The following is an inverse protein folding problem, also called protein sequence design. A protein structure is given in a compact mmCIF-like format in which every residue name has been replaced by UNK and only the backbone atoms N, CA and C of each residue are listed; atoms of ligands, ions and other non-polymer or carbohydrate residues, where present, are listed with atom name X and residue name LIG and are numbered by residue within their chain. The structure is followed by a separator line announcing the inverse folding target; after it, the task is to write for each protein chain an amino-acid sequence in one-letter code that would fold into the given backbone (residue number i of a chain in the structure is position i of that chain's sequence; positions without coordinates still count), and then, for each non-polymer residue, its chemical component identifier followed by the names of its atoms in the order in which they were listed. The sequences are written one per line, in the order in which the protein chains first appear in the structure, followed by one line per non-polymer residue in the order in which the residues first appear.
data_IF_635848163381
#
_entry.id   IF_635848163381
#
_cell.length_a   1.000
_cell.length_b   1.000
_cell.length_c   1.000
_cell.angle_alpha   90.00
_cell.angle_beta   90.00
_cell.angle_gamma   90.00
#
_symmetry.space_group_name_H-M   'P 1'
#
loop_
_entity.id
_entity.type
_entity.pdbx_description
1 polymer ?
#
# COMPACT_ATOMS: atom_id res chain seq x y z
N UNK A 1 61.32 67.89 14.21
CA UNK A 1 61.63 69.17 13.97
C UNK A 1 62.46 69.60 12.95
N UNK A 2 62.41 69.77 11.30
CA UNK A 2 63.45 70.93 10.80
C UNK A 2 64.18 71.50 11.24
N UNK A 3 65.34 71.92 11.42
CA UNK A 3 66.23 72.97 11.76
C UNK A 3 66.57 73.70 10.72
N UNK A 4 65.89 74.84 10.50
CA UNK A 4 65.84 76.43 9.97
C UNK A 4 66.47 77.00 10.51
N UNK A 5 67.58 77.00 10.78
CA UNK A 5 68.55 78.66 11.38
C UNK A 5 69.41 78.72 10.05
N UNK A 6 69.72 80.09 9.64
CA UNK A 6 70.07 79.98 8.55
C UNK A 6 72.11 79.84 9.10
N UNK A 7 72.72 78.80 8.16
CA UNK A 7 73.72 78.90 8.44
C UNK A 7 74.64 79.32 7.69
N UNK A 8 76.35 80.00 8.80
CA UNK A 8 77.13 80.89 8.06
C UNK A 8 77.78 80.88 6.67
N UNK A 9 77.21 80.84 5.56
CA UNK A 9 77.72 80.52 4.49
C UNK A 9 79.49 80.97 4.36
N UNK A 10 80.40 80.09 4.18
CA UNK A 10 81.15 80.48 3.68
C UNK A 10 81.93 79.06 2.48
N UNK A 11 81.43 80.18 1.23
CA UNK A 11 82.31 79.24 0.16
C UNK A 11 83.21 79.09 -0.61
N UNK A 12 84.29 80.34 0.14
CA UNK A 12 85.91 79.96 -0.14
C UNK A 12 86.35 78.35 0.31
N UNK A 13 86.86 77.76 -0.46
CA UNK A 13 87.48 76.62 -0.64
C UNK A 13 89.12 76.13 -1.04
N UNK A 14 89.37 76.11 -0.03
CA UNK A 14 90.84 75.91 -0.34
C UNK A 14 91.74 74.73 0.20
N UNK A 15 92.78 74.06 -0.26
CA UNK A 15 93.16 72.70 0.37
C UNK A 15 92.90 72.05 1.36
N UNK A 16 92.80 70.90 1.95
CA UNK A 16 93.20 70.27 3.22
C UNK A 16 94.78 70.47 3.69
N UNK A 17 95.07 70.73 4.78
CA UNK A 17 96.44 70.92 5.17
C UNK A 17 97.16 69.41 5.12
N UNK A 18 98.53 69.05 5.41
CA UNK A 18 98.71 68.02 5.71
C UNK A 18 99.01 67.40 6.86
N UNK A 19 98.51 66.08 7.17
CA UNK A 19 98.14 65.33 8.00
C UNK A 19 98.98 65.50 9.18
N UNK A 20 100.19 66.11 9.60
CA UNK A 20 100.78 65.85 10.88
C UNK A 20 100.91 67.23 10.90
N UNK A 21 100.08 68.74 10.00
CA UNK A 21 99.61 70.28 10.88
C UNK A 21 98.32 69.68 11.32
N UNK A 22 97.55 68.67 11.10
CA UNK A 22 96.50 68.43 11.58
C UNK A 22 96.28 67.34 13.31
N UNK A 23 97.07 66.75 13.35
CA UNK A 23 97.77 65.56 14.21
C UNK A 23 98.21 66.57 15.24
N UNK A 24 99.26 67.57 15.08
CA UNK A 24 100.40 68.13 15.93
C UNK A 24 99.71 69.85 16.41
N UNK A 25 98.90 69.99 15.35
CA UNK A 25 98.41 71.50 15.62
C UNK A 25 98.97 72.91 15.36
N UNK A 26 98.84 73.93 15.68
CA UNK A 26 99.41 75.34 15.81
C UNK A 26 100.58 75.19 16.88
N UNK A 27 101.75 75.20 16.94
CA UNK A 27 102.25 75.50 18.54
C UNK A 27 102.09 77.12 18.54
N UNK A 28 102.71 77.66 20.04
CA UNK A 28 101.96 78.83 20.52
C UNK A 28 102.69 80.24 19.79
N UNK A 29 103.91 79.84 19.40
CA UNK A 29 104.47 81.30 18.57
C UNK A 29 103.36 81.57 16.77
N UNK A 30 103.31 80.11 16.32
CA UNK A 30 102.74 80.14 14.69
C UNK A 30 101.22 80.70 14.35
N UNK A 31 101.38 81.25 13.42
CA UNK A 31 99.65 81.70 13.38
C UNK A 31 99.20 80.67 11.97
N UNK A 32 98.21 80.53 12.17
CA UNK A 32 97.07 79.43 11.10
C UNK A 32 97.12 80.49 10.05
N UNK A 33 97.70 79.96 8.76
CA UNK A 33 97.71 80.38 7.25
C UNK A 33 95.78 80.98 6.92
N UNK A 34 95.53 81.90 6.31
CA UNK A 34 94.42 81.97 6.06
C UNK A 34 93.58 80.86 4.80
N UNK A 35 94.59 80.40 3.95
CA UNK A 35 93.88 79.09 3.18
C UNK A 35 93.68 77.71 4.49
N UNK A 36 93.91 77.57 5.54
CA UNK A 36 94.01 76.77 6.66
C UNK A 36 92.20 76.65 7.25
N UNK A 37 92.10 78.39 7.65
CA UNK A 37 90.60 78.57 8.10
C UNK A 37 89.62 78.93 7.19
N UNK A 38 89.92 79.00 6.16
CA UNK A 38 89.19 79.06 4.67
C UNK A 38 88.99 77.86 4.73
N UNK A 39 89.53 76.42 4.25
CA UNK A 39 89.32 74.79 4.39
C UNK A 39 88.16 74.40 5.71
N UNK A 40 88.39 74.86 7.11
CA UNK A 40 88.08 74.76 8.20
C UNK A 40 86.65 75.21 7.68
N UNK A 41 86.79 76.40 7.49
CA UNK A 41 84.84 77.33 7.60
C UNK A 41 84.22 76.44 6.46
N UNK A 42 84.30 76.47 5.39
CA UNK A 42 84.18 75.80 4.33
C UNK A 42 84.01 74.27 4.49
N UNK A 43 84.63 73.69 4.89
CA UNK A 43 84.27 71.82 5.22
C UNK A 43 82.82 72.17 6.46
N UNK A 44 83.39 72.44 7.84
CA UNK A 44 82.02 72.66 8.68
C UNK A 44 80.91 73.29 7.86
N UNK A 45 81.01 74.59 7.23
CA UNK A 45 79.55 74.94 6.82
C UNK A 45 78.80 73.80 5.25
N UNK A 46 79.87 73.20 4.70
CA UNK A 46 79.26 71.82 4.07
C UNK A 46 78.65 70.78 4.68
N UNK A 47 79.67 70.40 5.93
CA UNK A 47 78.72 69.28 7.05
C UNK A 47 77.59 69.84 7.09
N UNK A 48 77.83 71.03 7.98
CA UNK A 48 76.42 71.32 8.42
C UNK A 48 75.35 71.60 7.77
N UNK A 49 75.11 72.29 6.23
CA UNK A 49 74.70 72.39 5.29
C UNK A 49 74.03 70.54 4.59
N UNK A 50 75.05 69.97 4.51
CA UNK A 50 74.45 68.22 4.37
C UNK A 50 74.10 67.92 5.60
N UNK A 51 74.14 67.96 6.66
CA UNK A 51 73.14 67.44 7.94
C UNK A 51 72.12 68.32 7.60
N UNK A 52 71.62 69.57 7.31
CA UNK A 52 70.41 70.29 7.41
C UNK A 52 69.39 69.44 6.58
N UNK A 53 70.19 69.23 5.18
CA UNK A 53 69.68 68.97 3.98
C UNK A 53 68.87 67.77 3.96
N UNK A 54 69.79 66.36 5.07
CA UNK A 54 69.70 64.98 4.99
C UNK A 54 69.29 64.81 6.46
N UNK A 55 68.93 65.62 7.36
CA UNK A 55 68.12 65.12 8.69
C UNK A 55 66.68 64.95 8.30
N UNK A 56 66.17 65.30 7.02
CA UNK A 56 64.47 65.26 6.89
C UNK A 56 64.35 63.74 7.02
N UNK A 57 65.45 62.77 6.58
CA UNK A 57 65.08 61.25 6.18
C UNK A 57 65.20 60.44 7.14
N UNK A 58 65.35 60.25 9.01
CA UNK A 58 65.04 59.26 9.71
C UNK A 58 64.61 59.85 10.98
N UNK A 59 63.78 58.94 11.27
CA UNK A 59 63.54 59.16 13.08
C UNK A 59 64.88 58.21 13.56
N UNK A 60 64.90 58.32 15.06
CA UNK A 60 66.51 57.81 15.67
C UNK A 60 65.96 56.38 16.02
N UNK A 61 65.11 55.92 15.97
CA UNK A 61 65.03 54.42 15.70
C UNK A 61 64.92 53.75 14.22
N UNK A 62 65.79 54.63 13.01
CA UNK A 62 65.23 53.83 12.03
C UNK A 62 63.92 53.83 11.53
N UNK A 63 62.49 53.84 12.66
CA UNK A 63 60.96 54.07 12.13
C UNK A 63 60.93 55.51 11.62
N UNK A 64 59.45 55.21 10.79
CA UNK A 64 58.51 56.57 10.34
C UNK A 64 57.85 57.12 11.51
N UNK A 65 58.16 58.29 11.99
CA UNK A 65 57.14 59.16 13.16
C UNK A 65 55.80 59.01 12.45
N UNK A 66 54.82 59.25 13.65
CA UNK A 66 53.63 59.51 13.24
C UNK A 66 53.41 60.87 12.49
N UNK A 67 54.09 61.90 13.17
CA UNK A 67 53.37 63.29 12.18
C UNK A 67 54.24 63.36 10.81
N UNK A 68 55.18 62.04 10.21
CA UNK A 68 56.08 62.14 9.30
C UNK A 68 55.22 60.91 8.10
N UNK A 69 54.00 60.18 8.52
CA UNK A 69 53.40 59.47 7.72
C UNK A 69 52.09 60.69 7.25
N UNK A 70 52.04 61.79 6.28
CA UNK A 70 50.94 62.00 6.02
C UNK A 70 50.00 61.00 5.60
N UNK A 71 48.39 61.32 5.45
CA UNK A 71 47.58 60.19 5.35
C UNK A 71 47.88 59.98 4.15
N UNK A 72 47.47 58.66 3.28
CA UNK A 72 47.86 57.68 2.38
C UNK A 72 48.78 57.86 2.06
N UNK A 73 50.45 58.27 3.02
CA UNK A 73 52.13 58.01 2.28
C UNK A 73 52.01 56.67 1.83
N UNK A 74 51.73 55.68 2.84
CA UNK A 74 51.66 54.30 2.47
C UNK A 74 50.92 53.56 1.55
N UNK A 75 50.82 53.74 0.07
CA UNK A 75 50.23 53.62 -1.00
C UNK A 75 51.34 51.73 -1.16
N UNK A 76 50.19 51.49 -1.62
CA UNK A 76 50.57 49.96 -2.41
C UNK A 76 51.98 49.52 -2.93
N UNK A 77 52.40 50.86 -4.26
CA UNK A 77 53.79 51.11 -4.31
C UNK A 77 54.93 51.22 -3.24
N UNK A 78 54.90 52.08 -2.64
CA UNK A 78 56.23 51.97 -1.12
C UNK A 78 56.01 51.07 -0.77
N UNK A 79 54.87 50.14 -0.34
CA UNK A 79 54.40 48.71 -0.01
C UNK A 79 55.58 47.95 -0.58
N UNK A 80 55.45 47.82 -2.02
CA UNK A 80 55.48 46.58 -3.11
C UNK A 80 54.88 45.63 -2.81
N UNK A 81 55.21 44.75 -3.98
CA UNK A 81 54.51 43.55 -4.47
C UNK A 81 55.02 42.75 -3.21
N UNK A 82 53.92 41.82 -2.46
CA UNK A 82 54.42 40.67 -1.75
C UNK A 82 53.70 38.99 -2.48
N UNK A 83 54.61 37.87 -2.29
CA UNK A 83 53.94 36.37 -2.69
C UNK A 83 53.14 36.19 -2.03
N UNK A 84 52.22 35.65 -1.80
CA UNK A 84 51.33 34.84 -0.85
C UNK A 84 52.08 32.85 -0.92
N UNK A 85 52.63 32.70 0.18
CA UNK A 85 52.88 31.21 0.24
C UNK A 85 51.49 30.43 1.00
N UNK A 86 50.54 29.86 0.41
CA UNK A 86 49.67 28.89 0.85
C UNK A 86 50.25 27.87 1.10
N UNK A 87 51.29 27.33 1.67
CA UNK A 87 51.55 26.51 2.04
C UNK A 87 52.27 26.22 4.06
N UNK A 88 52.08 27.81 4.10
CA UNK A 88 53.07 28.33 5.41
C UNK A 88 51.36 27.66 6.51
N UNK A 89 52.06 27.43 7.77
CA UNK A 89 51.08 27.14 8.66
C UNK A 89 50.47 28.98 9.51
N UNK A 90 49.29 28.82 9.87
CA UNK A 90 48.23 29.94 10.49
C UNK A 90 49.68 29.98 12.15
N UNK A 91 49.45 31.47 11.89
CA UNK A 91 50.09 31.97 13.29
C UNK A 91 49.64 33.39 14.00
N UNK A 92 49.75 33.59 14.76
CA UNK A 92 48.84 34.84 15.79
C UNK A 92 49.50 36.17 15.59
N UNK A 93 50.80 35.92 15.19
CA UNK A 93 51.85 37.04 15.25
C UNK A 93 52.85 36.42 14.18
N UNK A 94 53.66 37.83 13.14
CA UNK A 94 54.33 37.45 12.33
C UNK A 94 54.57 38.70 11.17
N UNK A 95 55.16 38.76 10.31
CA UNK A 95 55.23 39.69 9.10
C UNK A 95 53.77 39.10 8.04
N UNK A 96 53.62 40.38 7.36
CA UNK A 96 52.17 40.40 6.95
C UNK A 96 52.16 39.01 5.57
N UNK A 97 53.35 38.75 5.22
CA UNK A 97 53.24 37.98 4.12
C UNK A 97 52.97 36.30 4.82
N UNK A 98 53.10 35.95 6.26
CA UNK A 98 53.67 34.52 6.95
C UNK A 98 51.91 34.80 7.48
N UNK A 99 51.20 35.90 7.84
CA UNK A 99 49.84 36.03 8.12
C UNK A 99 48.83 35.67 7.38
N UNK A 100 48.78 36.31 5.91
CA UNK A 100 48.29 36.16 4.56
C UNK A 100 48.44 34.45 4.16
N UNK A 101 49.92 34.26 4.20
CA UNK A 101 50.17 32.88 3.97
C UNK A 101 49.41 31.65 4.51
N UNK A 102 49.01 31.91 5.88
CA UNK A 102 48.24 30.99 6.73
C UNK A 102 47.00 31.72 6.34
N UNK A 103 46.54 32.31 5.94
CA UNK A 103 45.30 32.56 5.74
C UNK A 103 45.03 32.00 4.29
N UNK A 104 45.81 31.79 3.20
CA UNK A 104 45.69 31.31 2.31
C UNK A 104 45.59 29.92 2.75
N UNK A 105 46.67 29.25 3.55
CA UNK A 105 46.29 27.55 3.71
C UNK A 105 45.00 27.15 4.12
N UNK A 106 44.55 27.85 5.00
CA UNK A 106 42.95 27.55 5.62
C UNK A 106 41.90 28.21 4.54
N UNK A 107 42.18 28.49 3.69
CA UNK A 107 40.74 28.53 2.61
C UNK A 107 41.01 27.45 1.29
N UNK A 108 42.35 27.29 1.29
CA UNK A 108 42.60 25.94 0.32
C UNK A 108 42.06 25.02 1.24
N UNK A 109 42.26 24.46 2.33
CA UNK A 109 41.79 23.83 3.40
C UNK A 109 40.23 23.32 3.20
N UNK A 110 39.61 24.35 3.74
CA UNK A 110 37.80 24.63 3.43
C UNK A 110 37.43 24.78 1.88
N UNK A 111 38.17 24.68 1.17
CA UNK A 111 37.41 24.52 0.17
C UNK A 111 37.63 23.17 -1.09
N UNK A 112 38.42 22.88 -0.21
CA UNK A 112 38.92 21.43 -0.44
C UNK A 112 39.86 21.55 -2.15
N UNK A 113 40.61 22.37 -2.66
CA UNK A 113 41.08 22.99 -3.65
C UNK A 113 42.98 22.61 -3.72
N UNK A 114 43.42 22.65 -4.91
CA UNK A 114 44.83 22.11 -5.09
C UNK A 114 45.55 23.78 -4.99
N UNK A 115 44.69 25.12 -5.61
CA UNK A 115 45.18 26.19 -4.98
C UNK A 115 44.52 27.10 -4.50
N UNK A 116 44.47 27.84 -3.40
CA UNK A 116 43.59 28.72 -2.61
C UNK A 116 42.55 29.95 -3.29
N UNK A 117 43.47 29.93 -4.30
CA UNK A 117 42.65 30.94 -5.72
C UNK A 117 41.78 30.55 -6.24
N UNK A 118 41.60 28.99 -6.27
CA UNK A 118 40.82 28.09 -7.58
C UNK A 118 39.49 28.40 -6.48
N UNK A 119 38.01 28.70 -7.95
CA UNK A 119 36.70 28.51 -7.20
C UNK A 119 36.23 27.85 -6.77
N UNK A 120 35.99 27.22 -5.53
CA UNK A 120 35.20 26.49 -5.00
C UNK A 120 33.90 26.07 -5.44
N UNK A 121 33.51 24.97 -5.25
CA UNK A 121 32.51 24.02 -5.81
C UNK A 121 31.18 24.47 -5.52
N UNK A 122 31.17 25.41 -4.26
CA UNK A 122 29.91 26.31 -3.73
C UNK A 122 30.15 26.86 -2.37
N UNK A 123 29.01 28.27 -2.20
CA UNK A 123 29.68 28.87 -1.56
C UNK A 123 29.64 28.23 -0.13
N UNK A 124 30.13 28.81 1.00
CA UNK A 124 29.65 28.64 2.40
C UNK A 124 28.58 28.16 2.92
N UNK A 125 27.90 29.50 2.30
CA UNK A 125 26.51 29.54 2.78
C UNK A 125 25.54 28.43 2.26
N UNK A 126 25.86 28.34 1.57
CA UNK A 126 24.85 26.70 0.43
C UNK A 126 26.06 24.99 1.01
N UNK A 127 26.98 25.29 1.38
CA UNK A 127 27.83 24.11 2.28
C UNK A 127 26.34 23.55 3.73
N UNK A 128 26.65 22.14 3.62
CA UNK A 128 25.73 21.44 4.23
C UNK A 128 26.29 20.81 5.97
N UNK A 129 25.47 21.78 6.98
CA UNK A 129 26.12 21.89 8.11
C UNK A 129 25.72 20.53 8.75
N UNK A 130 26.50 19.68 10.12
CA UNK A 130 25.90 18.27 10.69
C UNK A 130 24.95 18.55 11.30
N UNK A 131 24.70 19.46 12.05
CA UNK A 131 22.90 19.91 12.88
C UNK A 131 22.50 20.96 12.77
N UNK A 132 21.23 20.69 12.44
CA UNK A 132 20.24 22.01 12.49
C UNK A 132 20.63 22.18 10.98
N UNK A 133 21.22 21.23 10.19
CA UNK A 133 20.77 21.85 8.57
C UNK A 133 19.43 21.41 7.71
N UNK A 134 18.91 22.32 6.85
CA UNK A 134 18.13 21.41 6.19
C UNK A 134 18.25 20.91 4.71
N UNK A 135 18.44 19.85 4.33
CA UNK A 135 18.27 19.92 2.79
C UNK A 135 17.28 19.73 1.88
N UNK A 136 17.14 20.75 0.95
CA UNK A 136 15.93 21.39 0.46
C UNK A 136 16.29 21.25 -0.86
N UNK A 137 15.09 20.56 -1.00
CA UNK A 137 14.92 19.15 -1.87
C UNK A 137 14.05 18.14 -2.17
N UNK A 138 14.13 17.33 -2.84
CA UNK A 138 13.71 16.03 -2.38
C UNK A 138 15.05 16.09 -1.74
N UNK A 139 15.60 14.59 -0.91
CA UNK A 139 16.44 13.69 -1.45
C UNK A 139 15.98 12.63 -2.47
N UNK A 140 16.09 13.47 -3.58
CA UNK A 140 16.06 12.82 -4.71
C UNK A 140 17.21 12.05 -5.21
N UNK A 141 17.37 10.96 -5.41
CA UNK A 141 17.98 9.88 -6.27
C UNK A 141 16.51 10.85 -7.52
N UNK A 142 17.05 11.41 -8.08
CA UNK A 142 16.67 12.56 -9.26
C UNK A 142 16.23 11.51 -10.60
N UNK A 143 15.02 12.05 -10.97
CA UNK A 143 14.20 11.64 -11.80
C UNK A 143 12.28 12.18 -11.94
N UNK A 144 12.03 12.62 -10.61
CA UNK A 144 11.05 13.57 -10.71
C UNK A 144 9.85 13.01 -9.99
N UNK A 145 9.32 14.02 -8.91
CA UNK A 145 8.00 13.83 -8.75
C UNK A 145 7.99 14.45 -6.96
N UNK A 146 6.63 14.63 -7.01
CA UNK A 146 6.53 14.90 -4.86
C UNK A 146 6.59 13.59 -4.76
N UNK A 147 7.80 13.15 -3.31
CA UNK A 147 8.14 11.62 -3.57
C UNK A 147 7.57 11.54 -1.98
N UNK A 148 7.54 12.54 -0.90
CA UNK A 148 7.59 12.09 0.64
C UNK A 148 6.84 13.00 1.08
N UNK A 149 5.74 13.13 1.76
CA UNK A 149 5.37 14.31 2.67
C UNK A 149 4.27 13.52 4.16
N UNK A 150 5.25 14.44 4.78
CA UNK A 150 4.98 13.57 6.69
C UNK A 150 4.49 14.76 7.55
N UNK A 151 3.49 15.09 8.23
CA UNK A 151 3.27 16.31 8.54
C UNK A 151 2.12 15.87 9.94
N UNK A 152 2.54 16.39 11.22
CA UNK A 152 1.89 16.20 12.49
C UNK A 152 0.99 17.35 12.51
N UNK A 153 -0.12 17.24 13.07
CA UNK A 153 -1.37 18.67 13.46
C UNK A 153 -0.79 18.69 14.74
N UNK A 154 -1.53 19.35 15.62
CA UNK A 154 -1.60 19.89 16.72
C UNK A 154 -1.19 19.63 17.96
N UNK A 155 -1.58 18.17 17.78
CA UNK A 155 -1.98 16.89 18.79
C UNK A 155 -1.47 15.54 17.83
N UNK A 156 -0.74 14.88 18.66
CA UNK A 156 -0.20 13.24 18.66
C UNK A 156 0.26 13.18 16.85
N UNK A 157 1.77 12.46 17.15
CA UNK A 157 2.93 12.51 16.16
C UNK A 157 2.83 11.72 15.13
N UNK A 158 3.12 12.25 13.95
CA UNK A 158 3.41 11.43 12.83
C UNK A 158 4.77 10.88 12.64
N UNK A 159 5.01 9.76 12.82
CA UNK A 159 6.28 8.59 12.30
C UNK A 159 5.78 8.13 11.29
N UNK A 160 6.62 8.07 10.15
CA UNK A 160 7.18 7.13 9.61
C UNK A 160 7.85 6.18 9.26
N UNK A 161 8.73 5.54 9.99
CA UNK A 161 9.51 4.77 10.30
C UNK A 161 10.15 3.73 8.97
N UNK A 162 10.96 4.20 7.81
CA UNK A 162 11.33 2.97 7.14
C UNK A 162 12.66 2.37 7.81
N UNK A 163 12.44 1.22 8.04
CA UNK A 163 13.60 0.35 8.61
C UNK A 163 14.14 -0.74 7.65
N UNK A 164 15.27 -0.28 6.74
CA UNK A 164 16.26 -0.96 5.60
C UNK A 164 16.41 -2.46 6.39
N UNK A 165 15.69 -3.77 5.67
CA UNK A 165 16.39 -4.59 6.03
C UNK A 165 17.68 -5.06 5.86
N UNK A 166 18.36 -5.32 7.18
CA UNK A 166 19.74 -4.94 7.10
C UNK A 166 20.29 -6.52 6.61
N UNK A 167 19.88 -7.44 6.44
CA UNK A 167 20.16 -8.83 6.12
C UNK A 167 20.15 -8.71 4.73
N UNK A 168 19.15 -7.65 3.73
CA UNK A 168 19.18 -7.77 2.00
C UNK A 168 19.52 -6.37 1.65
N UNK A 169 20.08 -5.44 1.86
CA UNK A 169 20.16 -3.95 1.79
C UNK A 169 20.13 -3.86 0.19
N UNK A 170 20.79 -4.50 -0.35
CA UNK A 170 20.77 -4.31 -2.08
C UNK A 170 19.43 -5.11 -2.81
N UNK A 171 18.32 -5.56 -1.90
CA UNK A 171 17.32 -6.31 -2.30
C UNK A 171 16.05 -5.28 -1.94
N UNK A 172 14.95 -5.13 -2.91
CA UNK A 172 13.62 -4.69 -2.57
C UNK A 172 12.89 -5.71 -1.39
N UNK A 173 12.53 -5.11 -0.31
CA UNK A 173 12.61 -6.31 0.81
C UNK A 173 11.01 -5.92 0.97
N UNK A 174 10.58 -5.02 0.39
CA UNK A 174 8.91 -4.32 0.43
C UNK A 174 9.25 -2.95 -0.44
N UNK A 175 7.69 -2.88 -0.81
CA UNK A 175 7.23 -1.55 -1.26
C UNK A 175 5.79 -1.16 -1.00
N UNK A 176 5.31 0.05 -1.72
CA UNK A 176 4.57 0.46 -1.94
C UNK A 176 4.59 1.51 -2.85
N UNK A 177 3.70 0.89 -4.11
CA UNK A 177 3.63 1.22 -5.80
C UNK A 177 3.15 0.17 -6.74
N UNK A 178 3.68 0.66 -7.98
CA UNK A 178 3.64 -0.75 -8.98
C UNK A 178 4.87 -1.11 -8.95
N UNK A 179 5.04 -2.70 -8.84
CA UNK A 179 5.75 -3.43 -8.91
C UNK A 179 6.68 -3.71 -9.85
N UNK A 180 6.30 -3.18 -11.09
CA UNK A 180 6.49 -3.49 -12.07
C UNK A 180 6.45 -2.60 -13.60
N UNK A 181 7.35 -2.32 -14.36
CA UNK A 181 7.37 -1.17 -15.92
C UNK A 181 5.95 -1.70 -16.41
N UNK A 182 5.02 -0.86 -16.75
CA UNK A 182 3.65 -1.04 -17.20
C UNK A 182 2.11 -1.46 -16.37
N UNK A 183 2.64 -2.00 -14.70
CA UNK A 183 1.74 -2.29 -14.35
C UNK A 183 0.97 -1.12 -13.81
N UNK A 184 0.12 -1.48 -13.77
CA UNK A 184 -1.91 -0.49 -13.66
C UNK A 184 -1.75 -0.71 -12.20
N UNK A 185 -1.64 -1.54 -11.43
CA UNK A 185 -2.04 -1.70 -9.75
C UNK A 185 -0.85 -1.22 -9.09
N UNK A 186 -1.84 -0.37 -7.95
CA UNK A 186 -0.87 -0.18 -7.16
C UNK A 186 -1.11 -1.21 -6.28
N UNK A 187 -0.22 -1.60 -5.23
CA UNK A 187 0.58 -2.93 -4.53
C UNK A 187 1.14 -2.64 -3.45
N UNK A 188 0.84 -2.82 -2.08
CA UNK A 188 1.84 -2.76 -1.07
C UNK A 188 2.23 -4.54 -1.05
N UNK A 189 3.89 -5.33 -1.48
CA UNK A 189 4.01 -6.15 -1.54
C UNK A 189 5.36 -6.12 0.25
N UNK A 190 5.26 -7.03 0.47
CA UNK A 190 6.55 -8.07 1.09
C UNK A 190 7.36 -8.63 -0.15
N UNK A 191 8.63 -8.81 -0.32
CA UNK A 191 9.28 -9.57 -1.52
C UNK A 191 10.10 -10.86 -0.67
N UNK A 192 10.18 -10.76 1.30
CA UNK A 192 10.64 -11.41 1.53
C UNK A 192 10.55 -13.23 1.83
N UNK A 193 11.42 -13.85 1.56
CA UNK A 193 10.83 -15.28 1.59
C UNK A 193 9.87 -15.42 3.07
N UNK A 194 8.62 -15.91 3.18
CA UNK A 194 7.92 -15.72 4.40
C UNK A 194 7.40 -14.74 4.69
N UNK A 195 7.60 -13.69 4.62
CA UNK A 195 7.20 -12.40 4.58
C UNK A 195 5.88 -12.04 5.12
N UNK A 196 5.13 -11.66 5.98
CA UNK A 196 3.85 -11.33 6.20
C UNK A 196 3.95 -9.76 6.12
N UNK A 197 2.64 -9.22 5.43
CA UNK A 197 2.19 -7.92 5.40
C UNK A 197 1.03 -7.40 7.21
N UNK A 198 1.81 -7.27 7.85
CA UNK A 198 0.45 -6.82 9.08
C UNK A 198 0.04 -5.23 9.39
N UNK A 199 -1.27 -5.46 8.68
CA UNK A 199 -2.26 -4.49 9.05
C UNK A 199 -2.29 -4.81 11.04
N UNK A 200 -1.82 -4.04 11.52
CA UNK A 200 -1.62 -3.99 13.01
C UNK A 200 -3.05 -2.72 13.43
N UNK A 201 -4.04 -2.95 13.75
CA UNK A 201 -5.20 -1.52 14.20
C UNK A 201 -5.70 -1.92 15.93
N UNK A 202 -5.82 -1.02 16.33
CA UNK A 202 -6.78 -1.06 18.01
C UNK A 202 -8.50 -1.14 17.53
N UNK A 203 -8.45 -0.96 16.13
CA UNK A 203 -10.09 -0.66 16.10
C UNK A 203 -10.89 -1.82 14.66
N UNK A 204 -11.10 -1.28 13.68
CA UNK A 204 -11.41 -1.86 12.68
C UNK A 204 -10.91 -1.56 11.00
N UNK A 205 -9.85 -2.47 10.51
CA UNK A 205 -9.50 -2.25 9.07
C UNK A 205 -10.90 -1.89 8.04
N UNK A 206 -11.09 -0.91 7.47
CA UNK A 206 -11.68 -0.16 6.78
C UNK A 206 -11.67 0.22 5.03
N UNK A 207 -12.38 -0.35 3.92
CA UNK A 207 -12.58 0.06 2.86
C UNK A 207 -13.80 0.75 2.32
N UNK A 208 -13.90 2.12 1.72
CA UNK A 208 -15.22 2.71 1.40
C UNK A 208 -15.94 2.27 2.48
N UNK A 209 -15.97 2.89 3.75
CA UNK A 209 -17.00 2.74 4.45
C UNK A 209 -16.87 1.14 5.19
N UNK A 210 -16.92 0.43 4.43
CA UNK A 210 -17.25 -0.84 4.80
C UNK A 210 -15.90 -1.52 5.94
N UNK A 211 -16.57 -2.83 6.11
CA UNK A 211 -15.29 -3.53 7.63
C UNK A 211 -14.37 -4.17 6.17
N UNK A 212 -12.95 -4.60 6.16
CA UNK A 212 -12.63 -4.87 5.64
C UNK A 212 -12.36 -6.58 6.20
N UNK A 213 -12.80 -7.77 5.21
CA UNK A 213 -12.88 -8.61 5.84
C UNK A 213 -11.70 -9.90 5.09
N UNK A 214 -10.84 -10.38 5.54
CA UNK A 214 -10.36 -11.19 5.48
C UNK A 214 -10.97 -12.73 5.77
N UNK A 215 -9.96 -14.13 5.65
CA UNK A 215 -10.35 -15.16 5.61
C UNK A 215 -10.93 -15.37 7.26
N UNK A 216 -9.79 -15.04 7.64
CA UNK A 216 -9.48 -15.16 9.34
C UNK A 216 -10.74 -14.11 9.99
N UNK A 217 -11.19 -13.14 9.39
CA UNK A 217 -12.47 -12.31 10.27
C UNK A 217 -13.59 -12.57 9.86
N UNK A 218 -14.06 -13.70 9.49
CA UNK A 218 -15.07 -14.77 9.40
C UNK A 218 -15.23 -15.35 11.10
N UNK A 219 -16.24 -15.42 11.85
CA UNK A 219 -16.23 -15.41 13.89
C UNK A 219 -16.47 -17.15 13.62
N UNK A 220 -15.93 -18.05 12.92
CA UNK A 220 -15.63 -19.47 12.77
C UNK A 220 -14.52 -19.57 11.98
N UNK A 221 -13.86 -20.48 12.66
CA UNK A 221 -12.17 -21.06 11.50
C UNK A 221 -13.16 -22.30 10.76
N UNK A 222 -14.68 -22.26 10.47
CA UNK A 222 -15.46 -23.17 9.48
C UNK A 222 -15.28 -23.01 8.49
N UNK A 223 -15.43 -24.34 7.02
CA UNK A 223 -16.01 -23.90 6.14
C UNK A 223 -17.14 -22.96 6.04
N UNK A 224 -17.18 -21.29 4.78
CA UNK A 224 -18.06 -20.61 4.78
C UNK A 224 -19.54 -21.34 3.57
N UNK A 225 -18.78 -22.47 3.48
CA UNK A 225 -20.48 -23.31 3.13
C UNK A 225 -21.23 -24.10 4.02
N UNK A 226 -20.59 -24.25 5.39
CA UNK A 226 -20.95 -24.75 6.59
C UNK A 226 -22.30 -23.89 6.91
N UNK A 227 -22.30 -22.31 6.58
CA UNK A 227 -22.91 -21.39 7.24
C UNK A 227 -23.48 -20.71 6.36
N UNK A 228 -24.16 -21.00 4.93
CA UNK A 228 -25.07 -20.54 4.38
C UNK A 228 -25.55 -21.82 3.19
N UNK A 229 -25.23 -22.55 3.48
CA UNK A 229 -25.79 -23.73 2.57
C UNK A 229 -26.63 -24.42 3.88
N UNK A 230 -27.95 -24.27 3.92
CA UNK A 230 -29.02 -25.03 4.79
C UNK A 230 -28.76 -26.50 4.90
N UNK A 231 -28.03 -27.61 5.27
CA UNK A 231 -27.90 -28.92 5.52
C UNK A 231 -29.23 -28.89 5.99
N UNK A 232 -29.44 -30.57 6.20
CA UNK A 232 -30.80 -30.75 6.47
C UNK A 232 -30.75 -30.56 7.99
N UNK A 233 -31.61 -30.66 8.81
CA UNK A 233 -32.03 -29.98 10.03
C UNK A 233 -32.30 -31.48 10.80
N UNK A 234 -31.73 -32.34 11.41
CA UNK A 234 -32.20 -33.37 12.11
C UNK A 234 -33.69 -33.04 13.06
N UNK A 235 -34.71 -33.64 12.82
CA UNK A 235 -35.46 -33.62 13.78
C UNK A 235 -35.84 -35.03 14.63
N UNK A 236 -36.89 -35.27 15.40
CA UNK A 236 -37.38 -36.19 16.28
C UNK A 236 -38.87 -35.85 16.75
N UNK A 237 -39.35 -36.91 17.11
CA UNK A 237 -41.22 -37.33 17.13
C UNK A 237 -41.46 -37.02 16.41
N UNK A 238 -43.01 -36.18 15.96
CA UNK A 238 -43.85 -36.19 14.79
C UNK A 238 -43.34 -35.10 14.42
N UNK A 239 -43.35 -35.88 12.57
CA UNK A 239 -43.60 -34.50 10.94
C UNK A 239 -44.68 -33.72 11.06
N UNK A 240 -45.62 -33.68 12.12
CA UNK A 240 -46.73 -32.93 11.38
C UNK A 240 -46.24 -31.42 13.12
N UNK A 241 -45.13 -31.11 13.09
CA UNK A 241 -45.06 -30.61 14.22
C UNK A 241 -43.45 -29.49 13.40
N UNK A 242 -43.04 -30.11 12.55
CA UNK A 242 -41.76 -29.74 11.80
C UNK A 242 -42.46 -28.82 10.30
N UNK A 243 -43.13 -27.40 11.33
CA UNK A 243 -43.60 -26.45 10.49
C UNK A 243 -42.92 -25.24 9.74
N UNK A 244 -41.63 -24.97 10.64
CA UNK A 244 -40.60 -23.85 9.79
C UNK A 244 -40.36 -24.28 8.69
N UNK A 245 -40.16 -22.63 7.71
CA UNK A 245 -39.71 -23.29 6.51
C UNK A 245 -37.98 -23.85 6.38
N UNK A 246 -37.79 -24.75 5.86
CA UNK A 246 -36.25 -25.59 5.68
C UNK A 246 -36.42 -26.66 5.34
N UNK A 247 -35.20 -27.30 5.30
CA UNK A 247 -34.52 -28.67 5.07
C UNK A 247 -34.53 -29.79 6.10
N UNK A 248 -35.18 -30.50 6.20
CA UNK A 248 -35.72 -31.98 7.31
C UNK A 248 -34.79 -32.97 7.33
N UNK A 249 -34.40 -33.83 8.24
CA UNK A 249 -34.20 -35.36 8.11
C UNK A 249 -35.10 -36.12 9.05
N UNK A 250 -35.25 -37.24 9.59
CA UNK A 250 -35.53 -37.72 10.69
C UNK A 250 -35.93 -39.33 10.56
N UNK A 251 -35.65 -39.91 11.38
CA UNK A 251 -36.00 -41.68 11.22
C UNK A 251 -36.59 -41.85 12.36
N UNK A 252 -37.67 -42.59 11.63
CA UNK A 252 -38.94 -43.49 12.25
C UNK A 252 -40.04 -42.37 13.13
N UNK A 253 -40.30 -40.82 12.71
CA UNK A 253 -40.70 -40.49 13.23
C UNK A 253 -42.54 -40.31 12.97
N UNK A 254 -43.21 -40.01 14.12
CA UNK A 254 -45.22 -39.93 13.77
C UNK A 254 -45.50 -38.93 12.15
N UNK A 255 -46.48 -39.67 12.04
CA UNK A 255 -46.79 -39.03 10.61
C UNK A 255 -45.76 -38.79 9.14
N UNK A 256 -45.09 -39.72 9.53
CA UNK A 256 -43.95 -39.85 8.04
C UNK A 256 -45.10 -40.06 7.01
N UNK A 257 -44.26 -39.99 5.56
CA UNK A 257 -45.11 -40.46 4.76
C UNK A 257 -45.37 -41.89 4.13
N UNK A 258 -46.43 -42.25 3.93
CA UNK A 258 -46.59 -43.78 3.72
C UNK A 258 -45.56 -44.78 2.73
N UNK A 259 -45.05 -45.97 2.93
CA UNK A 259 -43.99 -46.56 2.19
C UNK A 259 -42.63 -46.38 2.57
N UNK A 260 -41.91 -47.30 2.85
CA UNK A 260 -40.32 -47.59 3.01
C UNK A 260 -40.25 -48.96 3.42
N UNK A 261 -38.48 -49.16 3.05
CA UNK A 261 -38.04 -50.09 3.68
C UNK A 261 -36.84 -49.76 4.83
N UNK A 262 -36.89 -48.70 5.01
CA UNK A 262 -36.34 -47.85 5.98
C UNK A 262 -36.84 -46.77 6.48
N UNK A 263 -36.55 -45.98 8.00
CA UNK A 263 -37.16 -45.54 8.75
C UNK A 263 -36.72 -43.41 8.26
N UNK A 264 -35.92 -43.51 7.50
CA UNK A 264 -35.17 -41.89 7.58
C UNK A 264 -36.06 -41.58 6.49
N UNK A 265 -36.45 -40.18 6.51
CA UNK A 265 -37.43 -39.28 5.68
C UNK A 265 -36.61 -38.13 5.63
N UNK A 266 -36.67 -37.57 4.42
CA UNK A 266 -36.15 -36.03 4.55
C UNK A 266 -37.29 -35.37 4.06
N UNK A 267 -37.18 -33.83 4.66
CA UNK A 267 -38.89 -33.46 3.86
C UNK A 267 -38.03 -31.83 3.84
N UNK A 268 -38.65 -31.27 3.02
CA UNK A 268 -38.64 -29.67 2.72
C UNK A 268 -40.28 -29.43 2.79
N UNK A 269 -40.29 -28.37 3.83
CA UNK A 269 -41.54 -27.78 4.54
C UNK A 269 -41.22 -26.15 3.93
N UNK A 270 -42.05 -25.98 3.27
CA UNK A 270 -42.71 -24.03 2.86
C UNK A 270 -43.89 -23.98 3.89
N UNK A 271 -43.84 -22.96 4.67
CA UNK A 271 -44.86 -22.63 5.35
C UNK A 271 -45.09 -20.72 5.09
N UNK A 272 -46.42 -20.47 5.04
CA UNK A 272 -47.14 -19.44 4.84
C UNK A 272 -47.57 -18.53 5.87
N UNK A 273 -46.47 -17.77 6.48
CA UNK A 273 -46.86 -16.95 7.63
C UNK A 273 -47.49 -15.69 7.33
N UNK A 274 -48.68 -15.49 7.73
CA UNK A 274 -49.25 -14.36 8.14
C UNK A 274 -49.76 -14.33 9.66
N UNK A 275 -49.25 -12.83 10.34
CA UNK A 275 -49.52 -12.55 11.67
C UNK A 275 -49.76 -13.80 13.12
N UNK A 276 -48.43 -13.86 13.61
CA UNK A 276 -49.34 -14.82 14.38
C UNK A 276 -48.86 -16.59 14.63
N UNK A 277 -48.27 -16.99 13.37
CA UNK A 277 -48.64 -18.82 13.28
C UNK A 277 -48.00 -18.71 11.64
N UNK A 278 -47.89 -19.97 11.50
CA UNK A 278 -47.51 -20.88 10.41
C UNK A 278 -49.06 -21.46 10.08
N UNK A 279 -49.94 -20.69 9.29
CA UNK A 279 -51.00 -20.95 9.34
C UNK A 279 -51.55 -21.80 8.08
N UNK A 280 -50.74 -21.84 7.38
CA UNK A 280 -50.50 -22.88 5.87
C UNK A 280 -49.23 -23.71 5.99
N UNK A 281 -49.17 -24.71 6.16
CA UNK A 281 -47.51 -25.78 6.20
C UNK A 281 -47.67 -26.64 4.50
N UNK A 282 -46.91 -26.44 3.89
CA UNK A 282 -46.39 -27.70 2.58
C UNK A 282 -45.13 -28.12 2.97
N UNK A 283 -45.50 -29.53 3.02
CA UNK A 283 -44.55 -30.68 3.08
C UNK A 283 -44.56 -31.60 1.84
N UNK A 284 -43.32 -31.03 1.75
CA UNK A 284 -42.85 -32.12 0.69
C UNK A 284 -41.75 -33.95 1.16
N UNK A 285 -41.93 -34.78 1.05
CA UNK A 285 -41.37 -35.74 2.08
C UNK A 285 -40.85 -37.09 0.43
N UNK A 286 -39.06 -37.00 0.72
CA UNK A 286 -38.66 -37.82 -0.01
C UNK A 286 -38.28 -39.17 0.53
N UNK A 287 -38.77 -40.20 0.02
CA UNK A 287 -38.24 -41.12 0.77
C UNK A 287 -37.03 -41.87 -0.16
N UNK A 288 -35.66 -42.13 -0.19
CA UNK A 288 -34.33 -42.69 -1.30
C UNK A 288 -34.36 -43.75 -1.31
N UNK A 289 -36.14 -44.55 -1.15
CA UNK A 289 -35.89 -46.40 -0.99
C UNK A 289 -36.41 -46.45 -2.16
N UNK A 290 -37.15 -45.07 -3.27
CA UNK A 290 -37.31 -45.51 -4.58
C UNK A 290 -39.16 -45.56 -4.17
N UNK A 291 -39.54 -45.50 -2.56
CA UNK A 291 -40.88 -45.41 -2.65
C UNK A 291 -41.70 -44.14 -2.83
N UNK A 292 -41.05 -43.00 -2.91
CA UNK A 292 -41.50 -41.86 -3.98
C UNK A 292 -40.95 -40.39 -3.38
N UNK A 293 -41.79 -39.53 -4.24
CA UNK A 293 -41.84 -38.40 -3.17
C UNK A 293 -43.30 -38.59 -3.46
N UNK A 294 -43.83 -37.63 -1.69
CA UNK A 294 -45.09 -37.45 -1.58
C UNK A 294 -45.12 -35.68 -0.92
N UNK A 295 -46.50 -35.37 -1.00
CA UNK A 295 -46.60 -34.12 -0.49
C UNK A 295 -47.93 -34.33 0.44
N UNK A 296 -47.76 -33.02 1.37
CA UNK A 296 -49.34 -32.95 2.64
C UNK A 296 -48.96 -31.61 2.23
N UNK A 297 -50.58 -31.09 3.10
CA UNK A 297 -50.61 -29.88 3.54
C UNK A 297 -51.35 -29.66 4.74
N UNK A 298 -51.13 -28.64 5.55
CA UNK A 298 -51.77 -28.59 6.66
C UNK A 298 -52.42 -26.88 7.07
N UNK A 299 -53.36 -27.02 7.31
CA UNK A 299 -54.42 -25.37 7.84
C UNK A 299 -54.50 -25.17 9.13
N UNK A 300 -54.55 -24.51 9.50
CA UNK A 300 -55.18 -24.02 11.20
C UNK A 300 -56.05 -23.12 11.45
N UNK A 301 -57.26 -24.38 11.59
CA UNK A 301 -58.63 -24.29 11.65
C UNK A 301 -59.23 -24.05 13.06
N UNK A 302 -58.97 -22.58 13.69
CA UNK A 302 -59.34 -22.53 14.92
C UNK A 302 -58.27 -22.83 15.52
N UNK A 303 -57.93 -23.71 16.86
CA UNK A 303 -56.76 -23.62 17.52
C UNK A 303 -56.10 -25.28 17.39
N UNK A 304 -56.53 -25.79 16.19
CA UNK A 304 -56.27 -26.99 15.56
C UNK A 304 -55.63 -27.14 14.52
N UNK A 305 -54.26 -27.17 14.24
CA UNK A 305 -54.07 -27.69 13.04
C UNK A 305 -54.35 -29.14 12.59
N UNK A 306 -54.65 -29.05 11.09
CA UNK A 306 -55.09 -30.40 10.76
C UNK A 306 -54.44 -30.46 9.42
N UNK A 307 -53.83 -31.56 9.05
CA UNK A 307 -52.79 -32.03 8.32
C UNK A 307 -53.61 -33.09 7.13
N UNK A 308 -53.94 -32.44 5.69
CA UNK A 308 -54.19 -33.55 4.54
C UNK A 308 -53.47 -34.74 4.91
N UNK A 309 -53.55 -36.11 4.22
CA UNK A 309 -53.38 -37.33 4.23
C UNK A 309 -52.29 -37.19 3.43
N UNK A 310 -50.92 -37.99 3.31
CA UNK A 310 -50.00 -37.99 2.33
C UNK A 310 -50.51 -38.28 0.83
N UNK A 311 -50.53 -37.19 -0.22
CA UNK A 311 -50.38 -37.77 -1.61
C UNK A 311 -49.21 -37.77 -1.88
N UNK A 312 -49.27 -39.36 -3.03
CA UNK A 312 -48.15 -39.40 -3.68
C UNK A 312 -47.82 -38.78 -5.21
N UNK A 313 -46.80 -37.82 -5.31
CA UNK A 313 -46.90 -36.96 -5.91
C UNK A 313 -45.65 -37.37 -7.44
N UNK A 314 -44.93 -38.76 -6.87
CA UNK A 314 -44.17 -39.44 -7.62
C UNK A 314 -43.18 -40.32 -7.65
N UNK A 315 -43.53 -41.31 -7.91
CA UNK A 315 -42.31 -42.57 -7.80
C UNK A 315 -41.40 -43.13 -9.17
N UNK A 316 -40.55 -43.16 -8.25
CA UNK A 316 -39.06 -43.90 -9.34
C UNK A 316 -39.48 -45.29 -9.61
N UNK A 317 -40.52 -45.77 -9.34
CA UNK A 317 -40.85 -47.41 -10.20
C UNK A 317 -41.29 -47.25 -11.45
N UNK A 318 -40.47 -47.90 -12.26
CA UNK A 318 -40.57 -48.42 -13.78
C UNK A 318 -41.33 -49.49 -13.38
N UNK A 319 -43.02 -49.19 -13.40
CA UNK A 319 -44.41 -49.88 -13.74
C UNK A 319 -44.54 -51.05 -14.66
N UNK A 320 -44.33 -52.56 -14.13
CA UNK A 320 -43.99 -53.24 -15.05
C UNK A 320 -45.43 -53.45 -15.73
N UNK A 321 -45.76 -53.64 -17.17
CA UNK A 321 -47.10 -53.73 -17.44
C UNK A 321 -47.47 -55.21 -18.17
N UNK A 322 -48.77 -55.72 -17.29
CA UNK A 322 -49.32 -56.85 -17.90
C UNK A 322 -50.24 -56.93 -18.38
N UNK A 323 -50.20 -57.00 -19.88
CA UNK A 323 -51.81 -57.10 -20.84
C UNK A 323 -52.22 -58.57 -20.71
N UNK A 324 -53.47 -57.83 -20.49
CA UNK A 324 -54.37 -59.18 -20.10
C UNK A 324 -55.81 -59.25 -21.12
N UNK A 325 -57.12 -60.23 -20.93
CA UNK A 325 -58.41 -60.09 -21.41
C UNK A 325 -58.24 -60.12 -22.76
N UNK A 326 -57.29 -60.43 -23.75
CA UNK A 326 -57.30 -60.33 -24.91
C UNK A 326 -58.33 -60.39 -26.04
N UNK A 327 -58.93 -59.87 -27.17
CA UNK A 327 -59.90 -59.39 -27.99
C UNK A 327 -59.11 -60.38 -29.15
N UNK A 328 -59.93 -61.11 -29.69
CA UNK A 328 -59.09 -61.82 -30.89
C UNK A 328 -59.54 -61.64 -31.76
N UNK A 329 -60.16 -60.64 -32.11
CA UNK A 329 -61.31 -59.67 -33.43
C UNK A 329 -60.50 -58.25 -33.41
N UNK A 330 -59.88 -57.61 -32.48
CA UNK A 330 -59.55 -56.51 -32.97
C UNK A 330 -57.82 -56.72 -32.05
N UNK A 331 -57.42 -57.72 -32.09
CA UNK A 331 -55.95 -57.89 -31.98
C UNK A 331 -55.48 -57.21 -31.06
N UNK A 332 -55.81 -56.66 -29.66
CA UNK A 332 -56.10 -55.90 -28.85
C UNK A 332 -55.35 -56.76 -26.96
N UNK A 333 -55.53 -56.12 -26.10
CA UNK A 333 -55.57 -56.35 -24.63
C UNK A 333 -55.96 -55.63 -24.14
N UNK A 334 -57.77 -56.04 -23.88
CA UNK A 334 -58.71 -55.28 -22.55
C UNK A 334 -58.34 -54.58 -21.40
N UNK A 335 -57.17 -55.39 -20.89
CA UNK A 335 -56.94 -54.90 -19.45
C UNK A 335 -55.29 -55.13 -19.85
N UNK A 336 -55.14 -54.11 -18.94
CA UNK A 336 -53.44 -54.15 -18.46
C UNK A 336 -53.20 -53.45 -17.36
N UNK A 337 -52.87 -54.65 -16.18
CA UNK A 337 -52.17 -54.02 -14.81
C UNK A 337 -50.85 -53.63 -15.23
N UNK A 338 -50.35 -52.21 -14.18
CA UNK A 338 -49.88 -51.64 -14.07
C UNK A 338 -48.92 -52.05 -12.77
N UNK A 339 -48.17 -53.23 -12.58
CA UNK A 339 -47.42 -53.24 -11.35
C UNK A 339 -46.30 -52.74 -10.73
N UNK A 340 -46.53 -52.24 -9.42
CA UNK A 340 -44.83 -52.36 -8.84
C UNK A 340 -44.03 -53.48 -9.33
N UNK A 341 -42.80 -53.14 -8.16
CA UNK A 341 -41.33 -54.17 -8.33
C UNK A 341 -41.59 -55.22 -7.69
N UNK A 342 -42.62 -55.09 -6.58
CA UNK A 342 -42.94 -56.25 -5.91
C UNK A 342 -44.28 -56.98 -6.14
N UNK A 343 -44.92 -56.77 -7.19
CA UNK A 343 -46.00 -57.12 -8.02
C UNK A 343 -47.19 -57.06 -7.67
N UNK A 344 -47.45 -56.17 -6.78
CA UNK A 344 -48.18 -55.54 -6.43
C UNK A 344 -49.32 -54.45 -7.34
N UNK A 345 -50.33 -54.12 -7.53
CA UNK A 345 -51.32 -53.46 -8.66
C UNK A 345 -50.99 -52.43 -7.83
N UNK A 346 -50.61 -51.13 -8.59
CA UNK A 346 -50.42 -49.65 -8.67
C UNK A 346 -51.94 -49.05 -9.38
N UNK A 347 -52.06 -49.74 -10.41
CA UNK A 347 -53.04 -49.03 -11.24
C UNK A 347 -53.02 -50.28 -12.11
N UNK A 348 -54.96 -50.45 -12.50
CA UNK A 348 -55.43 -51.49 -13.71
C UNK A 348 -56.26 -50.65 -14.76
N UNK A 349 -55.77 -50.49 -15.93
CA UNK A 349 -56.34 -49.93 -17.38
C UNK A 349 -57.12 -50.98 -17.40
N UNK A 350 -58.79 -50.54 -18.17
CA UNK A 350 -59.71 -51.36 -18.76
C UNK A 350 -60.58 -50.54 -20.07
N UNK A 351 -60.54 -51.76 -20.92
CA UNK A 351 -61.50 -51.25 -22.51
C UNK A 351 -62.76 -51.49 -22.47
N UNK A 352 -64.05 -50.61 -21.99
CA UNK A 352 -65.10 -51.33 -22.17
C UNK A 352 -66.15 -50.36 -23.31
N UNK A 353 -67.19 -50.61 -23.13
CA UNK A 353 -68.24 -49.75 -23.67
C UNK A 353 -67.83 -50.12 -25.38
N UNK A 354 -67.66 -51.38 -26.35
CA UNK A 354 -67.80 -51.33 -27.53
C UNK A 354 -68.51 -50.91 -28.37
N UNK A 355 -68.55 -50.36 -29.32
CA UNK A 355 -69.77 -49.42 -30.75
C UNK A 355 -70.49 -51.00 -31.48
N UNK A 356 -71.12 -50.58 -32.28
CA UNK A 356 -71.56 -51.49 -33.29
C UNK A 356 -70.85 -52.06 -34.29
N UNK A 357 -69.17 -51.52 -34.21
CA UNK A 357 -68.07 -52.03 -34.85
C UNK A 357 -67.17 -52.84 -33.82
N UNK A 358 -67.26 -53.05 -32.99
CA UNK A 358 -66.37 -53.29 -31.62
C UNK A 358 -65.38 -52.51 -30.98
N UNK A 359 -65.54 -51.15 -31.77
CA UNK A 359 -64.59 -50.51 -31.07
C UNK A 359 -64.66 -49.46 -29.74
N UNK A 360 -63.54 -50.26 -29.01
CA UNK A 360 -63.81 -49.74 -27.29
C UNK A 360 -64.20 -48.27 -26.92
N UNK A 361 -65.12 -47.45 -27.07
CA UNK A 361 -65.64 -46.19 -26.40
C UNK A 361 -64.92 -45.68 -25.37
N UNK A 362 -64.61 -46.37 -23.88
CA UNK A 362 -64.16 -46.13 -22.94
C UNK A 362 -62.86 -46.83 -22.28
N UNK A 363 -62.30 -46.19 -21.76
CA UNK A 363 -60.84 -46.42 -20.93
C UNK A 363 -61.37 -46.01 -19.31
N UNK A 364 -61.17 -46.52 -18.92
CA UNK A 364 -60.78 -47.17 -17.04
C UNK A 364 -59.61 -47.11 -16.62
N UNK A 365 -59.10 -45.92 -15.70
CA UNK A 365 -57.87 -46.37 -14.98
C UNK A 365 -58.25 -46.11 -13.73
N UNK A 366 -57.75 -47.34 -12.63
CA UNK A 366 -58.69 -47.50 -11.12
C UNK A 366 -56.96 -47.60 -10.34
N UNK A 367 -56.76 -46.84 -9.93
CA UNK A 367 -55.44 -46.80 -9.07
C UNK A 367 -55.74 -47.48 -7.18
N UNK A 368 -54.91 -48.19 -7.25
CA UNK A 368 -55.01 -49.16 -6.32
C UNK A 368 -53.86 -48.91 -4.85
N UNK A 369 -54.18 -48.81 -3.64
CA UNK A 369 -53.80 -48.70 -2.47
C UNK A 369 -52.33 -49.48 -2.47
N UNK A 370 -51.29 -49.28 -1.60
CA UNK A 370 -49.76 -49.97 -1.43
C UNK A 370 -50.12 -51.56 -1.45
N UNK A 371 -51.11 -52.44 -0.84
CA UNK A 371 -51.23 -53.59 -1.00
C UNK A 371 -51.69 -54.06 -2.36
N UNK A 372 -52.07 -53.35 -3.22
CA UNK A 372 -52.61 -53.59 -4.56
C UNK A 372 -54.26 -54.24 -4.46
N UNK A 373 -54.94 -54.18 -3.11
CA UNK A 373 -56.67 -54.80 -3.06
C UNK A 373 -57.68 -53.41 -2.98
N UNK A 374 -57.42 -52.54 -2.63
CA UNK A 374 -58.66 -51.30 -2.40
C UNK A 374 -57.92 -50.16 -3.32
N UNK A 375 -59.42 -50.11 -4.24
CA UNK A 375 -59.18 -48.89 -5.34
C UNK A 375 -59.37 -47.75 -4.17
N UNK A 376 -58.47 -46.87 -4.84
CA UNK A 376 -58.59 -45.62 -4.50
C UNK A 376 -59.34 -44.30 -5.35
N UNK A 377 -58.78 -44.95 -6.43
CA UNK A 377 -59.72 -43.32 -7.48
C UNK A 377 -59.65 -44.30 -8.61
N UNK A 378 -60.72 -44.01 -9.35
CA UNK A 378 -60.64 -44.60 -10.52
C UNK A 378 -61.29 -43.62 -11.69
N UNK A 379 -60.58 -43.11 -12.62
CA UNK A 379 -60.51 -42.18 -14.03
C UNK A 379 -60.89 -42.92 -15.22
N UNK A 380 -61.97 -42.02 -15.73
CA UNK A 380 -62.45 -42.55 -16.76
C UNK A 380 -61.89 -41.43 -17.84
N UNK A 381 -61.85 -42.10 -19.37
CA UNK A 381 -62.01 -41.37 -20.47
C UNK A 381 -62.73 -41.94 -21.52
N UNK A 382 -63.56 -41.07 -22.31
CA UNK A 382 -64.57 -41.56 -23.48
C UNK A 382 -63.48 -41.16 -24.59
N UNK A 383 -63.39 -42.34 -25.86
CA UNK A 383 -63.45 -42.13 -26.99
C UNK A 383 -63.98 -41.87 -27.99
N UNK A 384 -64.08 -41.02 -29.13
CA UNK A 384 -64.42 -40.98 -30.57
C UNK A 384 -63.74 -41.45 -31.25
N UNK A 385 -64.24 -41.80 -32.20
CA UNK A 385 -64.01 -42.39 -33.77
C UNK A 385 -64.63 -41.80 -34.82
N UNK A 386 -63.33 -41.86 -36.13
CA UNK A 386 -63.95 -41.75 -37.10
C UNK A 386 -64.62 -43.32 -37.85
N UNK A 387 -64.65 -42.73 -39.13
CA UNK A 387 -65.35 -44.33 -40.40
C UNK A 387 -64.49 -45.13 -40.30
N UNK A 388 -62.81 -44.71 -40.14
CA UNK A 388 -61.83 -45.71 -40.54
C UNK A 388 -61.52 -46.37 -38.86
N UNK A 389 -61.91 -46.58 -37.96
CA UNK A 389 -61.83 -46.69 -36.48
C UNK A 389 -60.65 -46.06 -35.65
N UNK A 390 -60.40 -44.73 -36.18
CA UNK A 390 -59.25 -44.34 -35.82
C UNK A 390 -59.81 -43.83 -34.60
N UNK A 391 -59.07 -43.56 -33.55
CA UNK A 391 -59.31 -42.49 -32.39
C UNK A 391 -59.40 -40.83 -32.30
N UNK A 392 -60.62 -40.41 -32.78
CA UNK A 392 -60.31 -38.69 -33.30
C UNK A 392 -60.49 -37.85 -31.77
N UNK A 393 -61.01 -38.29 -30.95
CA UNK A 393 -60.52 -37.44 -29.53
C UNK A 393 -60.39 -38.42 -28.13
N UNK A 394 -59.98 -38.53 -27.52
CA UNK A 394 -59.57 -38.71 -25.72
C UNK A 394 -59.70 -37.62 -24.58
N UNK A 395 -61.34 -38.06 -23.96
CA UNK A 395 -62.01 -36.87 -23.19
C UNK A 395 -61.76 -37.31 -21.68
N UNK A 396 -60.96 -36.98 -20.93
CA UNK A 396 -61.08 -37.37 -19.55
C UNK A 396 -62.49 -37.19 -18.94
N UNK A 397 -62.95 -37.65 -18.52
CA UNK A 397 -64.58 -37.74 -17.81
C UNK A 397 -64.18 -36.84 -15.71
N UNK A 398 -64.04 -35.79 -15.72
CA UNK A 398 -63.95 -35.39 -14.59
C UNK A 398 -65.68 -34.97 -14.06
#
# INVERSE_FOLDING_TARGET
MSYNSPLPEWNKSEPKPNQTKLDEGWKPEEKPPASVWNWFMNTTYKALKELQEKAVAKGEDGKLVADRLVDGAATDAAIGNRTIDQTQTPVNTGLLSALLGGLANMIKKITGKSDWKTEPRTTLENAARLTGDTFKGVVSFDGGGEIVSVKAGNSDHVYIGFYGDTQAPNTRSGYFGYPNAGSTDLSIGNEMENGNIHFVTKGKARLNGNELFHAGNHNSAGDPHAQYVRKTQSVTGDWNDVTTTGFYDGNLLLNACPGGTHGWRYCQVTSHSQDGGARWVHQVMTAFDGTGTYERFSQDIGTQRKWTPWYLVSQHNNLRQYAGSKDEMKLLYKVVDHKRADGTIYAQSILSNPDANGNYQTLSLTYYNNAGTVALETKSWTFMYDSDGLITSKVPNF
#
